data_IF_193437591823
#
_entry.id   IF_193437591823
#
_cell.length_a   1.000
_cell.length_b   1.000
_cell.length_c   1.000
_cell.angle_alpha   90.00
_cell.angle_beta   90.00
_cell.angle_gamma   90.00
#
_symmetry.space_group_name_H-M   'P 1'
#
loop_
_entity.id
_entity.type
_entity.pdbx_description
1 polymer ?
#
# COMPACT_ATOMS: atom_id res chain seq x y z
N UNK A 1 10.83 -13.34 -31.68
CA UNK A 1 10.99 -13.24 -30.05
C UNK A 1 9.27 -12.96 -29.97
N UNK A 2 8.29 -12.89 -29.45
CA UNK A 2 7.23 -12.48 -28.93
C UNK A 2 6.88 -11.26 -28.29
N UNK A 3 6.49 -10.33 -28.03
CA UNK A 3 6.10 -9.30 -27.02
C UNK A 3 5.37 -9.82 -25.96
N UNK A 4 5.93 -9.58 -24.82
CA UNK A 4 5.00 -10.34 -23.71
C UNK A 4 4.09 -9.80 -23.26
N UNK A 5 3.53 -8.57 -23.81
CA UNK A 5 2.31 -7.85 -23.43
C UNK A 5 1.04 -9.33 -24.20
N UNK A 6 0.97 -10.80 -23.89
CA UNK A 6 -0.27 -11.67 -23.77
C UNK A 6 -0.96 -11.98 -22.43
N UNK A 7 -1.79 -11.13 -22.18
CA UNK A 7 -2.67 -11.06 -21.40
C UNK A 7 -3.21 -10.29 -20.93
N UNK A 8 -4.46 -9.86 -21.91
CA UNK A 8 -5.77 -8.50 -21.09
C UNK A 8 -6.79 -9.61 -21.10
N UNK A 9 -6.02 -10.52 -20.03
CA UNK A 9 -7.50 -11.87 -19.06
C UNK A 9 -7.73 -10.53 -18.29
N UNK A 10 -7.20 -9.72 -17.40
CA UNK A 10 -7.66 -9.24 -16.49
C UNK A 10 -9.06 -8.42 -16.83
N UNK A 11 -9.59 -7.97 -18.16
CA UNK A 11 -10.42 -6.49 -18.20
C UNK A 11 -11.30 -7.32 -17.89
N UNK A 12 -11.92 -8.42 -17.97
CA UNK A 12 -13.15 -8.82 -17.74
C UNK A 12 -13.73 -9.43 -16.45
N UNK A 13 -12.57 -8.71 -15.69
CA UNK A 13 -12.77 -8.65 -14.33
C UNK A 13 -12.97 -7.65 -13.59
N UNK A 14 -12.65 -6.65 -14.58
CA UNK A 14 -12.90 -4.86 -14.24
C UNK A 14 -14.25 -4.02 -14.11
N UNK A 15 -15.02 -4.64 -14.80
CA UNK A 15 -16.77 -4.60 -14.65
C UNK A 15 -17.30 -4.91 -13.53
N UNK A 16 -18.09 -3.88 -12.51
CA UNK A 16 -18.63 -4.58 -11.27
C UNK A 16 -20.22 -5.16 -11.97
N UNK A 17 -20.66 -5.21 -12.63
CA UNK A 17 -21.98 -6.13 -12.93
C UNK A 17 -21.49 -7.44 -13.62
N UNK A 18 -20.04 -7.89 -14.41
CA UNK A 18 -19.64 -9.36 -14.29
C UNK A 18 -19.41 -9.61 -13.69
N UNK A 19 -19.15 -8.67 -12.32
CA UNK A 19 -18.39 -9.14 -11.35
C UNK A 19 -19.06 -9.70 -10.18
N UNK A 20 -20.23 -9.52 -9.77
CA UNK A 20 -21.32 -9.81 -9.34
C UNK A 20 -22.19 -11.09 -10.14
N UNK A 21 -22.59 -11.11 -11.36
CA UNK A 21 -22.32 -12.41 -11.82
C UNK A 21 -22.04 -13.36 -11.73
N UNK A 22 -20.65 -13.51 -11.74
CA UNK A 22 -19.48 -14.37 -11.61
C UNK A 22 -19.55 -14.51 -10.23
N UNK A 23 -19.40 -13.89 -8.72
CA UNK A 23 -19.52 -14.12 -7.38
C UNK A 23 -20.79 -15.29 -7.42
N UNK A 24 -22.10 -14.82 -7.61
CA UNK A 24 -23.44 -15.70 -7.41
C UNK A 24 -23.34 -16.64 -8.62
N UNK A 25 -22.46 -17.05 -9.47
CA UNK A 25 -22.12 -18.17 -9.94
C UNK A 25 -21.48 -19.07 -9.56
N UNK A 26 -20.42 -19.03 -8.58
CA UNK A 26 -19.27 -19.97 -7.82
C UNK A 26 -19.73 -19.81 -6.21
N UNK A 27 -20.21 -18.70 -5.62
CA UNK A 27 -20.28 -18.51 -4.15
C UNK A 27 -22.01 -19.18 -3.69
N UNK A 28 -21.63 -20.40 -3.57
CA UNK A 28 -22.47 -21.65 -2.98
C UNK A 28 -22.16 -22.03 -1.48
N UNK A 29 -22.67 -22.19 -0.55
CA UNK A 29 -22.68 -22.92 0.93
C UNK A 29 -22.45 -24.28 0.43
N UNK A 30 -20.81 -25.10 0.83
CA UNK A 30 -20.58 -25.79 0.35
C UNK A 30 -21.85 -26.84 1.16
N UNK A 31 -22.09 -27.24 2.06
CA UNK A 31 -23.19 -27.94 2.42
C UNK A 31 -24.52 -27.96 2.18
N UNK A 32 -25.36 -26.88 2.16
CA UNK A 32 -26.79 -26.26 1.99
C UNK A 32 -26.80 -26.34 0.38
N UNK A 33 -25.79 -25.78 -0.34
CA UNK A 33 -25.74 -25.16 -2.13
C UNK A 33 -26.43 -24.05 -2.12
N UNK A 34 -26.96 -23.38 -0.85
CA UNK A 34 -27.58 -22.13 -1.12
C UNK A 34 -26.97 -21.19 -1.73
N UNK A 35 -26.83 -20.34 -2.46
CA UNK A 35 -26.27 -19.01 -3.11
C UNK A 35 -26.08 -18.26 -2.24
N UNK A 36 -25.00 -17.45 -2.26
CA UNK A 36 -24.89 -16.08 -1.32
C UNK A 36 -26.01 -15.48 -1.37
N UNK A 37 -26.55 -14.75 -0.53
CA UNK A 37 -27.29 -13.53 -0.21
C UNK A 37 -27.22 -12.10 -1.12
N UNK A 38 -27.91 -11.85 -1.79
CA UNK A 38 -27.43 -10.41 -2.53
C UNK A 38 -26.83 -9.35 -1.55
N UNK A 39 -27.45 -9.27 -0.95
CA UNK A 39 -27.09 -8.00 0.40
C UNK A 39 -25.70 -8.43 0.47
N UNK A 40 -25.12 -9.27 0.51
CA UNK A 40 -23.84 -9.73 1.20
C UNK A 40 -22.91 -9.62 -0.37
N UNK A 41 -23.37 -9.94 -1.58
CA UNK A 41 -22.67 -9.82 -2.60
C UNK A 41 -22.86 -8.48 -2.81
N UNK A 42 -23.74 -7.29 -2.81
CA UNK A 42 -23.32 -6.32 -2.66
C UNK A 42 -22.26 -5.40 -2.12
N UNK A 43 -22.58 -5.85 -0.37
CA UNK A 43 -21.02 -5.23 0.28
C UNK A 43 -19.50 -5.51 -0.33
N UNK A 44 -19.34 -6.66 -1.43
CA UNK A 44 -18.30 -7.21 -1.48
C UNK A 44 -17.81 -6.42 -2.78
N UNK A 45 -18.25 -5.92 -3.77
CA UNK A 45 -17.90 -4.97 -4.69
C UNK A 45 -17.33 -3.62 -4.21
N UNK A 46 -17.97 -2.72 -2.92
CA UNK A 46 -17.35 -1.69 -2.71
C UNK A 46 -16.13 -1.96 -1.80
N UNK A 47 -16.01 -3.26 -0.90
CA UNK A 47 -14.96 -3.76 -0.52
C UNK A 47 -13.51 -4.07 -1.43
N UNK A 48 -13.90 -3.92 -2.56
CA UNK A 48 -12.68 -4.46 -3.28
C UNK A 48 -11.52 -3.60 -3.38
N UNK A 49 -11.37 -2.68 -2.67
CA UNK A 49 -10.16 -1.19 -3.06
C UNK A 49 -10.41 -1.40 -1.47
N UNK A 50 -10.46 -1.97 -0.69
CA UNK A 50 -10.24 -1.75 1.13
C UNK A 50 -8.68 -2.60 1.42
N UNK A 51 -8.10 -1.30 1.88
CA UNK A 51 -6.24 -1.44 2.29
C UNK A 51 -5.46 -2.02 0.66
N UNK A 52 -6.37 -1.51 -0.39
CA UNK A 52 -4.96 -1.98 -1.16
C UNK A 52 -3.78 -0.44 -1.11
N UNK A 53 -4.06 0.61 -1.13
CA UNK A 53 -2.95 1.15 -1.15
C UNK A 53 -1.91 0.89 0.09
N UNK A 54 -2.63 -0.32 1.22
CA UNK A 54 -1.09 -0.72 2.04
C UNK A 54 -0.64 -1.88 1.11
N UNK A 55 -1.31 -2.62 0.24
CA UNK A 55 -1.11 -3.83 -0.64
C UNK A 55 -0.40 -3.35 -1.70
N UNK A 56 -0.67 -1.64 -1.96
CA UNK A 56 -0.17 -1.09 -3.04
C UNK A 56 1.20 -0.46 -2.42
N UNK A 57 1.68 0.01 -1.33
CA UNK A 57 3.41 0.15 -0.47
C UNK A 57 3.64 -1.39 -0.39
N UNK A 58 3.26 -2.50 -0.35
CA UNK A 58 3.94 -3.24 -0.61
C UNK A 58 4.44 -3.58 -1.96
N UNK A 59 3.74 -3.42 -3.31
CA UNK A 59 4.17 -3.35 -4.35
C UNK A 59 5.61 -2.48 -4.72
N UNK A 60 4.98 -1.01 -4.15
CA UNK A 60 6.55 -0.54 -4.04
C UNK A 60 7.62 -0.83 -3.64
N UNK A 61 7.08 -0.96 -2.17
CA UNK A 61 8.95 -2.04 -1.60
C UNK A 61 9.37 -3.50 -2.26
N UNK A 62 8.70 -4.00 -2.85
CA UNK A 62 8.91 -4.70 -3.81
C UNK A 62 10.09 -4.42 -5.30
N UNK A 63 9.51 -3.41 -5.53
CA UNK A 63 9.74 -2.83 -6.96
C UNK A 63 11.14 -2.26 -6.26
N UNK A 64 11.27 -1.49 -5.27
CA UNK A 64 12.64 -0.86 -4.64
C UNK A 64 13.65 -1.71 -4.29
N UNK A 65 13.19 -2.96 -3.81
CA UNK A 65 14.19 -4.10 -3.42
C UNK A 65 14.63 -4.77 -4.49
N UNK A 66 13.92 -4.88 -5.24
CA UNK A 66 14.52 -5.50 -6.60
C UNK A 66 15.28 -4.44 -7.62
N UNK A 67 14.80 -2.97 -7.68
CA UNK A 67 15.93 -2.22 -8.46
C UNK A 67 17.34 -1.96 -7.32
N UNK A 68 17.34 -2.56 -6.24
CA UNK A 68 18.46 -2.26 -5.11
C UNK A 68 19.20 -3.51 -5.35
N UNK A 69 18.81 -4.74 -5.91
CA UNK A 69 19.46 -5.74 -6.40
C UNK A 69 19.97 -5.76 -7.20
N UNK A 70 19.59 -4.81 -7.92
CA UNK A 70 20.00 -5.33 -9.42
C UNK A 70 21.08 -4.27 -9.59
N UNK A 71 21.35 -3.16 -8.83
CA UNK A 71 22.24 -1.57 -8.98
C UNK A 71 23.22 -1.80 -8.47
N UNK A 72 22.84 -2.05 -6.78
CA UNK A 72 23.94 -2.15 -5.60
C UNK A 72 24.64 -3.21 -5.07
N UNK A 73 23.54 -3.89 -4.96
CA UNK A 73 23.92 -5.59 -4.51
C UNK A 73 25.07 -5.99 -5.23
N UNK A 74 26.11 -7.00 -3.76
CA UNK A 74 27.24 -7.40 -4.30
C UNK A 74 26.88 -8.69 -3.34
N UNK A 75 26.55 -10.11 -4.30
CA UNK A 75 26.97 -10.98 -3.38
C UNK A 75 28.30 -11.42 -2.69
N UNK A 76 27.76 -11.88 -1.32
CA UNK A 76 28.83 -12.26 -0.55
C UNK A 76 29.37 -10.67 0.63
N UNK A 77 28.45 -9.86 0.63
CA UNK A 77 28.65 -8.78 1.57
C UNK A 77 27.80 -9.29 2.93
N UNK A 78 28.27 -8.45 4.18
CA UNK A 78 27.32 -8.96 5.03
C UNK A 78 26.22 -8.51 5.17
N UNK A 79 25.16 -8.01 4.47
CA UNK A 79 24.21 -6.73 4.31
C UNK A 79 23.92 -8.42 3.23
N UNK A 80 22.56 -8.63 4.12
CA UNK A 80 21.34 -9.78 3.61
C UNK A 80 20.20 -9.14 2.50
N UNK A 81 19.89 -10.14 1.44
CA UNK A 81 18.74 -9.50 0.82
C UNK A 81 17.70 -8.95 2.45
N UNK A 82 17.23 -9.90 2.77
CA UNK A 82 16.38 -9.43 4.04
C UNK A 82 16.36 -8.06 4.40
N UNK A 83 17.85 -7.75 4.76
CA UNK A 83 18.93 -6.53 5.63
C UNK A 83 17.76 -5.34 4.38
N UNK A 84 17.91 -5.97 2.74
CA UNK A 84 17.77 -4.77 2.12
C UNK A 84 16.21 -4.79 2.05
N UNK A 85 15.47 -5.81 2.43
CA UNK A 85 13.96 -5.83 2.05
C UNK A 85 13.44 -5.18 3.42
N UNK A 86 13.94 -5.03 4.68
CA UNK A 86 13.54 -4.52 5.86
C UNK A 86 13.90 -3.18 5.80
N UNK A 87 15.28 -2.39 5.38
CA UNK A 87 15.15 -1.00 5.33
C UNK A 87 14.40 -0.39 4.59
N UNK A 88 13.83 -0.60 3.08
CA UNK A 88 12.76 -0.13 2.66
C UNK A 88 11.53 -0.58 2.81
N UNK A 89 11.12 -1.28 3.94
CA UNK A 89 10.00 -0.95 4.83
C UNK A 89 10.29 0.36 5.82
N UNK A 90 11.41 -0.03 6.41
CA UNK A 90 11.07 1.25 7.47
C UNK A 90 11.62 2.47 6.98
N UNK A 91 12.12 2.78 5.92
CA UNK A 91 11.84 4.08 5.34
C UNK A 91 11.02 4.02 5.18
N UNK A 92 9.71 3.27 4.24
CA UNK A 92 8.17 4.09 3.99
C UNK A 92 7.50 4.16 5.38
N UNK A 93 7.31 3.43 6.67
CA UNK A 93 6.72 3.01 7.81
C UNK A 93 7.44 4.49 8.48
N UNK A 94 8.55 4.80 8.40
CA UNK A 94 9.43 6.14 9.63
C UNK A 94 8.81 7.09 8.82
N UNK A 95 8.68 7.29 7.68
CA UNK A 95 8.37 8.73 6.88
C UNK A 95 6.67 8.85 6.65
N UNK A 96 6.07 7.71 7.27
CA UNK A 96 4.29 7.98 7.20
C UNK A 96 4.71 8.04 8.50
N UNK A 97 5.41 7.62 9.49
CA UNK A 97 5.13 8.10 10.77
C UNK A 97 5.48 9.43 11.55
N UNK A 98 6.60 9.75 10.61
CA UNK A 98 7.00 11.20 10.63
C UNK A 98 5.67 12.27 10.59
N UNK A 99 4.83 12.06 9.59
CA UNK A 99 3.37 13.01 8.83
C UNK A 99 3.15 13.12 10.63
N UNK A 100 2.88 12.21 11.89
CA UNK A 100 2.06 12.25 12.75
C UNK A 100 2.17 12.83 13.74
N UNK A 101 4.13 13.09 13.71
CA UNK A 101 5.02 13.57 14.77
C UNK A 101 5.05 15.23 14.00
N UNK A 102 5.35 15.05 12.87
CA UNK A 102 4.63 16.38 12.17
C UNK A 102 3.34 17.27 13.00
N UNK A 103 2.50 16.47 12.97
CA UNK A 103 1.07 17.14 13.43
C UNK A 103 0.86 17.06 14.92
N UNK A 104 1.74 16.69 15.46
CA UNK A 104 1.77 16.95 17.13
C UNK A 104 0.88 15.71 17.82
N UNK A 105 1.83 14.70 18.22
CA UNK A 105 1.06 13.69 18.69
C UNK A 105 0.21 13.99 19.93
N UNK A 106 0.00 15.07 20.75
CA UNK A 106 -0.27 15.40 22.11
C UNK A 106 -1.76 16.42 21.72
N UNK A 107 -1.82 16.55 20.39
CA UNK A 107 -3.12 17.45 19.65
C UNK A 107 -3.92 16.42 19.20
N UNK A 108 -4.98 16.28 19.68
CA UNK A 108 -6.23 15.02 19.57
C UNK A 108 -7.04 15.79 18.47
N UNK A 109 -6.72 16.76 18.26
CA UNK A 109 -7.59 17.46 17.03
C UNK A 109 -6.73 17.75 15.51
N UNK A 110 -5.25 17.83 15.67
CA UNK A 110 -4.30 17.57 14.52
C UNK A 110 -3.92 15.83 14.54
N UNK A 111 -4.12 14.89 15.22
CA UNK A 111 -4.17 13.51 15.45
C UNK A 111 -5.01 13.12 14.28
N UNK A 112 -6.72 13.55 15.15
CA UNK A 112 -7.50 13.07 14.07
C UNK A 112 -7.45 13.37 12.75
N UNK A 113 -7.15 14.71 12.02
CA UNK A 113 -7.12 15.18 11.09
C UNK A 113 -6.39 14.26 10.01
N UNK A 114 -5.01 14.22 10.69
CA UNK A 114 -3.69 13.38 10.02
C UNK A 114 -4.21 11.79 10.42
N UNK A 115 -4.87 11.20 11.12
CA UNK A 115 -5.48 9.62 10.94
C UNK A 115 -6.56 9.12 9.74
N UNK A 116 -7.63 10.49 9.66
CA UNK A 116 -8.70 10.84 8.62
C UNK A 116 -7.97 10.64 7.37
N UNK A 117 -6.77 11.99 7.19
CA UNK A 117 -6.30 11.61 5.21
C UNK A 117 -5.58 10.50 5.40
N UNK A 118 -4.66 9.91 6.61
CA UNK A 118 -4.18 8.72 6.61
C UNK A 118 -5.21 7.16 6.15
N UNK A 119 -6.55 7.42 6.39
CA UNK A 119 -7.71 6.48 6.37
C UNK A 119 -8.24 6.43 4.83
N UNK A 120 -8.02 7.72 4.40
CA UNK A 120 -8.84 7.97 3.06
C UNK A 120 -7.81 8.05 2.12
N UNK A 121 -6.36 7.92 2.48
CA UNK A 121 -5.71 7.69 1.51
C UNK A 121 -4.65 6.11 1.92
N UNK A 122 -3.86 6.45 2.10
CA UNK A 122 -3.17 4.76 2.29
C UNK A 122 -3.97 4.22 2.58
N UNK A 123 -4.94 3.89 3.31
CA UNK A 123 -5.74 2.82 3.85
C UNK A 123 -7.23 2.46 2.52
N UNK A 124 -7.36 3.24 1.88
CA UNK A 124 -8.59 3.56 1.31
C UNK A 124 -8.59 3.36 -0.46
N UNK A 125 -7.43 4.44 -0.74
CA UNK A 125 -7.42 4.66 -2.29
C UNK A 125 -7.09 3.12 -3.38
N UNK A 126 -6.53 2.06 -2.55
CA UNK A 126 -6.34 0.57 -3.21
C UNK A 126 -5.27 0.91 -4.47
N UNK A 127 -5.50 0.02 -4.90
CA UNK A 127 -5.01 -0.05 -6.67
C UNK A 127 -5.56 1.05 -7.88
N UNK A 128 -6.61 2.31 -6.93
CA UNK A 128 -7.16 2.97 -8.51
C UNK A 128 -6.11 3.96 -8.42
N UNK A 129 -5.13 4.24 -7.70
CA UNK A 129 -4.06 5.41 -7.97
C UNK A 129 -3.26 4.58 -8.17
N UNK A 130 -1.72 5.81 -8.83
CA UNK A 130 -0.66 5.35 -9.03
C UNK A 130 -0.04 5.51 -7.22
N UNK A 131 1.20 4.43 -6.75
CA UNK A 131 1.22 4.32 -5.46
C UNK A 131 2.13 5.50 -5.17
N UNK A 132 2.77 6.54 -5.60
CA UNK A 132 3.43 7.54 -5.68
C UNK A 132 2.75 8.64 -5.28
N UNK A 133 1.37 8.26 -6.28
CA UNK A 133 0.11 9.62 -6.30
C UNK A 133 -0.18 9.72 -4.84
N UNK A 134 -1.03 8.47 -4.67
CA UNK A 134 -1.76 7.93 -2.92
C UNK A 134 -0.25 8.42 -2.25
N UNK A 135 1.14 8.19 -2.25
CA UNK A 135 2.01 8.88 -0.83
C UNK A 135 1.81 10.34 -0.86
N UNK A 136 2.22 10.78 -2.16
CA UNK A 136 1.93 12.13 -2.49
C UNK A 136 0.57 13.21 -1.58
N UNK A 137 -0.64 12.21 -1.85
CA UNK A 137 -1.51 12.64 -1.38
C UNK A 137 -2.08 12.89 -0.22
N UNK A 138 -1.16 11.65 0.30
CA UNK A 138 -1.11 11.81 1.77
C UNK A 138 -0.12 12.62 2.59
N UNK A 139 1.06 12.44 2.41
CA UNK A 139 2.24 13.46 2.66
C UNK A 139 2.47 14.94 2.44
N UNK A 140 2.48 15.08 1.25
CA UNK A 140 2.04 16.36 0.49
C UNK A 140 3.70 16.21 -0.38
N UNK A 141 4.33 15.36 0.12
CA UNK A 141 5.71 15.34 -1.03
C UNK A 141 5.94 14.14 -0.86
N UNK A 142 7.13 13.59 -1.75
CA UNK A 142 8.10 12.19 -2.13
C UNK A 142 8.29 11.60 -1.00
N UNK A 143 8.68 10.29 -0.74
CA UNK A 143 9.45 9.72 0.07
C UNK A 143 10.53 10.06 0.50
N UNK A 144 11.06 11.00 1.84
CA UNK A 144 12.19 10.96 1.88
C UNK A 144 13.17 10.26 3.08
N UNK A 145 14.15 9.34 2.81
CA UNK A 145 15.04 8.98 3.31
C UNK A 145 15.04 9.63 5.51
N UNK A 146 15.23 10.73 5.00
CA UNK A 146 15.45 11.36 6.49
C UNK A 146 14.69 11.07 7.74
N UNK A 147 13.71 10.60 7.47
CA UNK A 147 12.47 10.37 8.87
C UNK A 147 13.22 9.23 9.44
N UNK A 148 13.93 7.71 8.36
CA UNK A 148 14.45 6.73 8.64
C UNK A 148 16.08 7.07 9.11
N UNK A 149 16.38 8.20 8.73
CA UNK A 149 18.10 8.52 8.97
C UNK A 149 17.59 8.89 11.04
N UNK A 150 16.86 9.53 10.93
CA UNK A 150 16.66 10.57 12.24
C UNK A 150 16.58 9.33 13.25
N UNK A 151 15.42 8.72 12.88
CA UNK A 151 15.16 7.44 13.83
C UNK A 151 16.32 7.00 14.35
N UNK A 152 17.15 6.75 13.02
CA UNK A 152 18.15 5.70 13.70
C UNK A 152 19.22 6.51 14.22
N UNK A 153 18.92 7.43 14.56
CA UNK A 153 19.92 8.59 15.18
C UNK A 153 21.34 9.56 14.09
N UNK A 154 21.12 9.18 12.82
CA UNK A 154 21.80 9.21 11.57
C UNK A 154 22.21 11.35 11.61
N UNK A 155 20.96 11.60 11.68
CA UNK A 155 20.50 12.73 11.30
C UNK A 155 19.82 13.41 12.85
N UNK A 156 20.17 14.83 12.33
CA UNK A 156 19.63 15.90 14.25
C UNK A 156 17.70 15.56 13.96
N UNK A 157 17.20 15.14 15.54
CA UNK A 157 16.03 15.46 15.11
C UNK A 157 15.03 16.58 15.22
N UNK A 158 13.77 16.16 14.62
CA UNK A 158 13.05 17.29 13.92
C UNK A 158 12.75 18.11 15.47
N UNK A 159 13.08 19.58 15.96
CA UNK A 159 13.11 20.18 16.62
C UNK A 159 11.45 21.17 16.54
N UNK A 160 10.60 20.60 16.44
CA UNK A 160 8.98 20.85 16.49
C UNK A 160 9.08 22.35 16.96
N UNK A 161 8.99 23.39 16.54
CA UNK A 161 9.08 24.92 16.51
C UNK A 161 7.67 25.36 17.29
#
# INVERSE_FOLDING_TARGET
MKPWTSTYFSFSLSNPASLGDIIMSIAKHYETGESLPEDVCLSIIPARTFRGGSQLLCQLRYAGVDLELHSNYVPGRPESIYDIDQRWAEVLAYDVFAAFEEAGLDNDQTLREIGTRFRETVLALGGGKLPNEVFLEFRGREPLPDSFLRYNGLLPAIIAA
#
